data_IF_143226066837
#
_entry.id   IF_143226066837
#
_cell.length_a   1.000
_cell.length_b   1.000
_cell.length_c   1.000
_cell.angle_alpha   90.00
_cell.angle_beta   90.00
_cell.angle_gamma   90.00
#
_symmetry.space_group_name_H-M   'P 1'
#
loop_
_entity.id
_entity.type
_entity.pdbx_description
1 polymer ?
#
# COMPACT_ATOMS: atom_id res chain seq x y z
N UNK A 1 9.83 35.06 12.66
CA UNK A 1 8.75 34.65 13.55
C UNK A 1 7.27 34.88 13.76
N UNK A 2 7.06 35.71 13.29
CA UNK A 2 5.52 35.54 13.62
C UNK A 2 4.46 34.94 12.41
N UNK A 3 5.57 34.22 10.92
CA UNK A 3 4.91 33.48 9.88
C UNK A 3 5.00 32.06 10.66
N UNK A 4 6.32 31.71 11.26
CA UNK A 4 6.13 30.28 11.55
C UNK A 4 5.21 30.11 12.81
N UNK A 5 4.91 31.09 13.87
CA UNK A 5 3.59 30.47 14.72
C UNK A 5 2.34 30.68 14.19
N UNK A 6 2.20 31.46 12.91
CA UNK A 6 0.70 31.29 12.31
C UNK A 6 0.45 30.05 12.12
N UNK A 7 1.13 29.17 11.23
CA UNK A 7 1.02 27.85 10.93
C UNK A 7 1.79 26.60 11.62
N UNK A 8 1.91 26.96 12.84
CA UNK A 8 1.98 25.68 13.93
C UNK A 8 0.84 25.59 14.92
N UNK A 9 -0.16 24.27 14.46
CA UNK A 9 -1.19 24.03 15.43
C UNK A 9 -0.55 24.28 17.19
N UNK A 10 0.79 23.64 17.19
CA UNK A 10 0.93 23.69 18.98
C UNK A 10 1.39 24.72 19.62
N UNK A 11 1.60 25.83 18.18
CA UNK A 11 2.07 27.47 18.92
C UNK A 11 0.60 28.07 19.31
N UNK A 12 -0.45 27.70 18.32
CA UNK A 12 -1.94 28.38 18.55
C UNK A 12 -2.18 28.07 19.60
N UNK A 13 -2.26 26.48 19.88
CA UNK A 13 -2.56 26.09 21.01
C UNK A 13 -2.01 26.25 22.55
N UNK A 14 -0.40 27.05 22.94
CA UNK A 14 0.08 26.72 23.69
C UNK A 14 -0.67 28.26 23.86
N UNK A 15 -0.50 29.19 23.07
CA UNK A 15 -0.59 30.72 22.94
C UNK A 15 -2.02 30.64 23.42
N UNK A 16 -3.35 30.26 22.79
CA UNK A 16 -4.42 29.98 23.17
C UNK A 16 -5.02 29.89 24.74
N UNK A 17 -4.30 28.78 25.11
CA UNK A 17 -4.60 27.87 26.69
C UNK A 17 -3.50 29.38 27.71
N UNK A 18 -2.44 29.51 27.52
CA UNK A 18 -1.79 30.32 28.14
C UNK A 18 -2.60 31.72 28.60
N UNK A 19 -3.00 32.11 27.39
CA UNK A 19 -3.58 33.58 27.49
C UNK A 19 -5.11 33.48 28.01
N UNK A 20 -5.75 32.11 27.78
CA UNK A 20 -7.12 31.85 28.46
C UNK A 20 -6.93 31.70 29.96
N UNK A 21 -5.79 30.84 30.55
CA UNK A 21 -5.68 30.57 31.99
C UNK A 21 -5.29 32.02 32.20
N UNK A 22 -4.29 33.02 31.92
CA UNK A 22 -4.11 33.97 32.61
C UNK A 22 -5.10 35.15 32.56
N UNK A 23 -5.99 35.08 31.41
CA UNK A 23 -7.21 36.14 32.00
C UNK A 23 -7.97 35.54 33.09
N UNK A 24 -8.33 34.05 32.46
CA UNK A 24 -9.41 33.47 33.73
C UNK A 24 -8.51 33.80 35.40
N UNK A 25 -7.56 33.67 35.98
CA UNK A 25 -6.73 34.09 36.81
C UNK A 25 -6.87 35.61 37.32
N UNK A 26 -6.64 36.32 36.39
CA UNK A 26 -6.51 38.01 36.48
C UNK A 26 -8.21 37.93 37.03
N UNK A 27 -9.46 37.33 35.68
CA UNK A 27 -10.39 38.37 36.72
C UNK A 27 -10.93 37.51 37.53
N UNK A 28 -10.57 36.46 38.20
CA UNK A 28 -11.01 35.46 39.90
C UNK A 28 -10.08 36.36 40.87
N UNK A 29 -8.59 37.06 40.63
CA UNK A 29 -8.33 38.03 41.23
C UNK A 29 -8.84 38.84 41.69
N UNK A 30 -9.03 39.95 40.68
CA UNK A 30 -9.92 40.98 40.45
C UNK A 30 -11.07 40.77 41.14
N UNK A 31 -12.03 39.91 40.75
CA UNK A 31 -13.15 39.63 41.39
C UNK A 31 -12.99 39.47 43.30
N UNK A 32 -12.22 38.97 43.37
CA UNK A 32 -11.80 39.03 44.81
C UNK A 32 -10.97 40.08 45.32
N UNK A 33 -10.67 40.66 44.94
CA UNK A 33 -9.86 42.47 45.34
C UNK A 33 -11.05 43.20 45.50
N UNK A 34 -11.95 42.98 44.53
CA UNK A 34 -13.51 43.93 44.33
C UNK A 34 -14.57 43.67 45.76
N UNK A 35 -14.80 42.45 45.52
CA UNK A 35 -15.98 41.69 46.32
C UNK A 35 -15.50 41.36 48.37
N UNK A 36 -14.11 41.06 48.19
CA UNK A 36 -13.81 40.45 49.50
C UNK A 36 -13.74 41.92 50.59
N UNK A 37 -13.11 43.28 50.23
CA UNK A 37 -12.53 44.26 50.83
C UNK A 37 -14.55 44.81 51.09
N UNK A 38 -15.65 44.66 50.17
CA UNK A 38 -16.84 45.28 49.79
C UNK A 38 -17.89 44.45 50.97
N UNK A 39 -17.80 43.13 50.66
CA UNK A 39 -18.06 41.99 51.72
C UNK A 39 -18.24 41.90 53.39
N UNK A 40 -16.72 42.05 53.95
CA UNK A 40 -16.26 42.18 54.97
C UNK A 40 -16.71 43.63 55.72
N UNK A 41 -16.71 44.92 54.48
CA UNK A 41 -17.29 45.48 55.50
C UNK A 41 -18.50 45.81 55.71
N UNK A 42 -19.50 45.24 54.82
CA UNK A 42 -20.50 45.42 54.74
C UNK A 42 -21.02 44.34 55.93
N UNK A 43 -20.81 43.08 56.58
CA UNK A 43 -20.23 41.99 57.41
C UNK A 43 -20.07 42.72 58.88
N UNK A 44 -18.78 43.61 59.07
CA UNK A 44 -18.35 44.33 59.90
C UNK A 44 -19.33 45.21 60.06
N UNK A 45 -20.08 46.16 59.50
CA UNK A 45 -20.96 47.18 60.04
C UNK A 45 -22.34 46.55 60.68
N UNK A 46 -23.12 45.37 59.93
CA UNK A 46 -24.37 44.63 60.48
C UNK A 46 -23.73 44.20 61.82
N UNK A 47 -22.69 42.80 61.92
CA UNK A 47 -22.16 43.00 63.17
C UNK A 47 -22.40 44.26 64.31
N UNK A 48 -21.54 45.21 63.76
CA UNK A 48 -21.32 46.57 64.80
C UNK A 48 -22.85 46.99 65.13
N UNK A 49 -23.83 47.58 64.08
CA UNK A 49 -24.97 47.63 64.35
C UNK A 49 -25.35 46.53 64.90
N UNK A 50 -25.48 45.47 65.12
CA UNK A 50 -26.14 44.41 65.43
C UNK A 50 -25.64 44.18 67.32
N UNK A 51 -24.48 44.60 67.18
CA UNK A 51 -24.34 44.23 68.80
C UNK A 51 -24.17 46.29 69.56
N UNK A 52 -24.09 46.72 68.54
CA UNK A 52 -24.65 48.37 69.52
C UNK A 52 -25.86 48.50 69.79
N UNK A 53 -27.01 47.67 69.28
CA UNK A 53 -28.73 47.57 69.49
C UNK A 53 -28.52 47.22 70.75
N UNK A 54 -28.20 45.64 70.67
CA UNK A 54 -28.27 44.37 72.29
C UNK A 54 -27.34 45.56 73.46
N UNK A 55 -26.16 45.86 73.06
CA UNK A 55 -25.73 46.86 73.95
C UNK A 55 -26.54 47.99 74.24
N UNK A 56 -27.24 48.47 73.73
CA UNK A 56 -28.38 49.62 74.07
C UNK A 56 -29.76 49.17 74.81
N UNK A 57 -30.01 48.04 74.64
CA UNK A 57 -31.23 47.22 75.04
C UNK A 57 -30.85 47.01 76.47
N UNK A 58 -29.80 46.14 76.71
CA UNK A 58 -29.02 45.75 77.87
C UNK A 58 -28.83 46.87 78.60
N UNK A 59 -28.02 48.04 78.14
CA UNK A 59 -28.19 49.27 79.44
C UNK A 59 -29.60 50.02 79.63
N UNK A 60 -30.81 49.56 79.04
CA UNK A 60 -31.94 49.76 79.56
C UNK A 60 -32.76 49.31 80.63
N UNK A 61 -32.18 47.94 80.72
CA UNK A 61 -32.35 46.89 81.50
C UNK A 61 -31.99 47.14 82.93
N UNK A 62 -30.37 47.26 82.96
CA UNK A 62 -29.70 46.82 84.09
C UNK A 62 -29.25 47.78 84.50
N UNK A 63 -28.30 47.89 86.20
CA UNK A 63 -28.31 48.83 86.94
C UNK A 63 -26.56 49.15 86.57
N UNK A 64 -25.96 50.54 87.16
CA UNK A 64 -24.87 51.12 87.03
C UNK A 64 -24.12 50.36 86.93
N UNK A 65 -23.58 49.18 87.56
CA UNK A 65 -22.54 48.29 87.61
C UNK A 65 -22.33 47.31 86.75
N UNK A 66 -23.12 46.88 86.02
CA UNK A 66 -22.93 46.14 84.82
C UNK A 66 -23.06 46.46 83.73
N UNK A 67 -23.65 47.94 83.38
CA UNK A 67 -23.69 48.69 82.76
C UNK A 67 -22.01 48.94 82.21
N UNK A 68 -21.28 49.19 82.93
CA UNK A 68 -19.84 49.68 83.01
C UNK A 68 -19.46 47.73 81.78
N UNK A 69 -19.86 46.94 82.62
CA UNK A 69 -19.26 45.79 81.95
C UNK A 69 -19.75 45.37 80.35
N UNK A 70 -21.06 45.61 80.10
CA UNK A 70 -21.26 45.48 78.77
C UNK A 70 -20.84 46.35 77.61
N UNK A 71 -20.86 47.75 77.95
CA UNK A 71 -19.75 48.66 77.57
C UNK A 71 -18.47 48.57 77.09
N UNK A 72 -17.59 47.85 78.31
CA UNK A 72 -16.75 47.03 77.86
C UNK A 72 -16.36 46.12 76.99
N UNK A 73 -17.30 45.23 77.39
CA UNK A 73 -17.48 44.16 76.63
C UNK A 73 -17.65 44.52 74.92
N UNK A 74 -18.78 45.18 74.53
CA UNK A 74 -18.77 46.25 73.22
C UNK A 74 -17.50 46.27 72.51
N UNK A 75 -16.67 47.24 73.39
CA UNK A 75 -15.66 48.11 73.05
C UNK A 75 -14.62 47.32 72.87
N UNK A 76 -14.18 46.29 73.66
CA UNK A 76 -13.06 44.94 72.98
C UNK A 76 -13.60 44.33 72.39
N UNK A 77 -15.00 43.68 71.87
CA UNK A 77 -15.20 43.16 70.85
C UNK A 77 -15.07 43.66 69.59
N UNK A 78 -15.75 44.87 69.39
CA UNK A 78 -15.96 45.92 68.17
C UNK A 78 -14.56 46.92 68.32
N UNK A 79 -13.69 46.66 68.90
CA UNK A 79 -12.35 47.81 68.74
C UNK A 79 -13.27 49.10 68.82
N UNK A 80 -14.40 49.34 70.01
CA UNK A 80 -15.04 50.62 69.65
C UNK A 80 -14.73 51.72 70.48
N UNK A 81 -14.75 52.86 70.77
CA UNK A 81 -15.08 53.90 71.32
C UNK A 81 -16.37 53.88 71.63
N UNK A 82 -16.81 54.18 73.11
CA UNK A 82 -17.98 53.82 73.25
C UNK A 82 -18.22 55.44 74.42
N UNK A 83 -19.17 56.50 73.94
CA UNK A 83 -19.28 57.69 75.08
C UNK A 83 -20.98 57.79 75.12
N UNK A 84 -21.07 57.91 76.33
CA UNK A 84 -22.47 58.45 76.48
C UNK A 84 -22.66 60.03 77.35
N UNK A 85 -23.71 60.63 76.82
CA UNK A 85 -23.93 61.87 76.80
C UNK A 85 -25.16 61.89 77.80
N UNK A 86 -25.52 63.02 78.50
CA UNK A 86 -26.71 63.48 79.26
C UNK A 86 -27.94 64.68 78.38
N UNK A 87 -29.06 64.52 78.65
CA UNK A 87 -29.60 65.61 77.79
C UNK A 87 -28.68 66.72 77.88
N UNK A 88 -27.64 67.33 78.36
CA UNK A 88 -27.30 68.63 78.37
C UNK A 88 -26.04 68.42 77.68
N UNK A 89 -25.60 67.28 76.89
CA UNK A 89 -24.79 67.02 76.05
C UNK A 89 -23.30 67.09 77.21
N UNK A 90 -23.34 66.53 78.53
CA UNK A 90 -22.29 66.27 78.84
C UNK A 90 -21.90 65.31 78.69
N UNK A 91 -20.45 64.65 78.99
CA UNK A 91 -20.34 63.03 78.19
C UNK A 91 -20.07 62.74 80.35
N UNK A 92 -20.74 61.72 80.17
CA UNK A 92 -20.89 60.99 81.65
C UNK A 92 -20.05 59.77 81.97
N UNK A 93 -19.62 59.34 80.63
CA UNK A 93 -19.02 57.88 80.86
C UNK A 93 -18.07 57.59 79.39
N UNK A 94 -16.87 57.70 79.16
CA UNK A 94 -16.37 57.58 77.89
C UNK A 94 -15.13 56.41 78.35
N UNK A 95 -15.41 55.14 77.47
CA UNK A 95 -14.67 54.13 77.43
C UNK A 95 -13.93 54.22 75.86
N UNK A 96 -12.32 54.01 76.08
CA UNK A 96 -11.69 53.86 75.15
C UNK A 96 -10.67 52.76 75.02
N UNK A 97 -10.61 52.03 74.15
CA UNK A 97 -10.31 51.07 74.51
C UNK A 97 -9.28 50.71 72.98
N UNK A 98 -9.01 51.92 72.39
CA UNK A 98 -8.21 51.83 71.05
C UNK A 98 -7.51 52.88 71.50
N UNK A 99 -5.89 52.11 70.96
CA UNK A 99 -4.78 53.13 71.81
C UNK A 99 -4.43 53.62 70.53
N UNK A 100 -5.50 54.08 69.70
CA UNK A 100 -4.97 54.99 68.13
C UNK A 100 -5.26 56.26 68.12
N UNK A 101 -5.70 57.29 69.46
CA UNK A 101 -6.20 58.12 69.40
C UNK A 101 -5.19 59.66 68.57
N UNK A 102 -4.02 58.80 68.20
CA UNK A 102 -2.90 59.97 67.50
C UNK A 102 -2.68 60.09 66.34
N UNK A 103 -2.87 59.54 65.10
CA UNK A 103 -2.40 59.06 63.77
C UNK A 103 -3.16 58.94 62.59
N UNK A 104 -4.59 59.28 62.62
CA UNK A 104 -5.11 59.60 61.51
C UNK A 104 -6.73 60.00 61.14
N UNK A 105 -6.30 61.04 60.87
CA UNK A 105 -7.44 61.98 60.72
C UNK A 105 -8.47 61.20 59.53
N UNK A 106 -7.74 60.26 58.70
CA UNK A 106 -8.35 60.23 57.37
C UNK A 106 -9.15 58.63 57.12
N UNK A 107 -9.20 57.93 58.80
CA UNK A 107 -9.17 56.29 59.16
C UNK A 107 -11.09 56.79 59.10
N UNK A 108 -11.83 55.89 58.19
CA UNK A 108 -12.98 55.59 57.91
C UNK A 108 -13.85 55.12 59.23
N UNK A 109 -14.22 55.63 60.13
CA UNK A 109 -14.91 55.04 61.12
C UNK A 109 -16.35 54.49 60.95
N UNK A 110 -16.67 53.18 61.39
CA UNK A 110 -18.25 52.85 61.41
C UNK A 110 -18.57 53.97 63.28
N UNK A 111 -19.96 54.41 62.91
CA UNK A 111 -20.66 55.43 64.01
C UNK A 111 -22.18 54.84 63.86
N UNK A 112 -22.46 54.66 65.34
CA UNK A 112 -23.97 54.46 65.26
C UNK A 112 -24.31 55.26 66.70
N UNK A 113 -25.45 55.68 66.44
CA UNK A 113 -25.73 56.63 67.76
C UNK A 113 -27.10 55.98 67.70
N UNK A 114 -27.53 56.54 69.20
CA UNK A 114 -29.05 55.70 69.72
C UNK A 114 -29.49 56.28 71.18
N UNK A 115 -30.13 56.56 71.49
CA UNK A 115 -30.75 57.07 73.25
C UNK A 115 -31.44 55.54 73.62
N UNK A 116 -31.12 56.02 74.74
CA UNK A 116 -31.72 54.77 75.99
C UNK A 116 -32.36 55.67 77.23
N UNK A 117 -33.13 55.23 77.77
CA UNK A 117 -33.86 55.40 79.27
C UNK A 117 -33.22 54.63 80.32
N UNK A 118 -33.40 55.44 81.32
CA UNK A 118 -32.05 54.95 82.43
C UNK A 118 -33.01 55.80 83.75
N UNK A 119 -33.88 55.25 84.83
CA UNK A 119 -34.41 55.96 85.74
C UNK A 119 -35.05 57.39 85.53
N UNK A 120 -35.73 57.61 84.80
CA UNK A 120 -36.53 58.60 83.96
C UNK A 120 -35.64 59.54 83.49
N UNK A 121 -34.69 59.59 83.25
CA UNK A 121 -33.41 60.75 82.28
C UNK A 121 -33.19 59.81 80.93
N UNK A 122 -33.01 60.46 79.94
CA UNK A 122 -32.54 60.39 78.55
C UNK A 122 -31.14 60.25 78.24
N UNK A 123 -30.63 59.48 77.97
CA UNK A 123 -29.12 59.24 77.72
C UNK A 123 -29.24 59.12 76.28
N UNK A 124 -27.54 59.43 75.85
CA UNK A 124 -27.13 59.67 74.39
C UNK A 124 -26.17 59.11 74.37
N UNK A 125 -26.38 57.25 73.43
CA UNK A 125 -25.20 56.54 73.65
C UNK A 125 -24.69 56.75 72.40
N UNK A 126 -22.93 57.01 71.70
CA UNK A 126 -22.34 57.25 70.67
C UNK A 126 -21.14 56.36 70.73
N UNK A 127 -20.94 55.60 69.56
CA UNK A 127 -20.54 53.85 69.33
C UNK A 127 -19.56 54.61 68.03
N UNK A 128 -18.10 54.36 68.33
CA UNK A 128 -17.61 54.93 66.59
C UNK A 128 -16.32 53.62 66.93
N UNK A 129 -16.27 52.80 66.05
CA UNK A 129 -15.25 51.76 65.53
C UNK A 129 -14.26 52.40 64.46
N UNK A 130 -13.26 51.93 64.99
CA UNK A 130 -11.98 52.17 63.68
C UNK A 130 -12.13 51.07 62.52
N UNK A 131 -11.66 51.12 61.38
CA UNK A 131 -11.70 50.69 60.00
C UNK A 131 -10.53 50.65 59.72
N UNK A 132 -9.69 50.41 60.48
CA UNK A 132 -7.80 50.26 60.25
C UNK A 132 -8.06 48.82 59.80
N UNK A 133 -8.25 47.96 60.53
CA UNK A 133 -8.01 46.82 60.36
C UNK A 133 -8.50 45.94 58.65
N UNK A 134 -9.49 46.86 58.40
CA UNK A 134 -10.20 46.54 57.24
C UNK A 134 -9.05 47.49 55.77
N UNK A 135 -8.35 48.35 56.18
CA UNK A 135 -7.44 48.75 55.38
C UNK A 135 -5.96 48.33 55.57
N UNK A 136 -5.64 47.64 56.86
CA UNK A 136 -4.69 46.95 56.60
C UNK A 136 -4.51 45.56 55.85
N UNK A 137 -6.15 45.27 56.30
CA UNK A 137 -6.60 43.63 55.17
C UNK A 137 -6.45 44.01 53.72
N UNK A 138 -6.17 45.08 52.95
CA UNK A 138 -6.59 45.23 51.12
C UNK A 138 -5.08 45.81 51.17
N UNK A 139 -4.43 46.40 52.10
CA UNK A 139 -2.97 46.83 51.75
C UNK A 139 -2.12 45.04 51.68
N UNK A 140 -2.64 44.30 52.26
CA UNK A 140 -1.63 43.06 52.27
C UNK A 140 -2.21 42.30 51.43
N UNK A 141 -3.25 42.56 51.06
CA UNK A 141 -3.37 41.59 49.51
C UNK A 141 -3.42 42.70 48.35
N UNK A 142 -2.46 43.66 47.90
CA UNK A 142 -1.95 44.89 46.87
C UNK A 142 -0.18 44.32 46.97
N UNK A 143 -0.06 43.76 48.69
CA UNK A 143 1.20 43.75 48.65
C UNK A 143 1.43 42.02 47.98
N UNK A 144 0.53 40.85 48.01
CA UNK A 144 0.55 39.86 47.59
C UNK A 144 0.20 39.44 45.96
N UNK A 145 -0.19 40.91 45.05
CA UNK A 145 -0.09 41.25 43.79
C UNK A 145 0.98 40.25 43.19
N UNK A 146 2.23 41.02 43.52
CA UNK A 146 3.78 40.75 42.59
C UNK A 146 3.81 38.93 42.73
N UNK A 147 3.15 38.74 43.90
CA UNK A 147 3.75 37.02 44.20
C UNK A 147 2.70 36.14 43.39
N UNK A 148 1.47 36.73 43.48
CA UNK A 148 0.33 35.93 42.68
C UNK A 148 0.32 35.99 41.44
N UNK A 149 0.99 37.03 40.88
CA UNK A 149 0.60 37.18 39.42
C UNK A 149 1.66 36.45 39.26
N UNK A 150 3.55 36.26 39.32
CA UNK A 150 4.29 35.86 39.47
C UNK A 150 3.82 33.80 39.37
N UNK A 151 2.69 33.46 40.20
CA UNK A 151 2.34 31.86 40.40
C UNK A 151 1.01 31.72 39.35
N UNK A 152 0.60 32.69 38.42
CA UNK A 152 -0.64 32.64 37.94
C UNK A 152 0.16 32.28 36.38
N UNK A 153 1.22 32.96 36.13
CA UNK A 153 2.58 32.91 35.18
C UNK A 153 2.82 31.91 35.15
N UNK A 154 3.52 31.51 35.94
CA UNK A 154 4.19 29.97 36.06
C UNK A 154 3.15 28.74 35.77
N UNK A 155 2.38 28.80 36.56
CA UNK A 155 1.28 27.42 36.16
C UNK A 155 0.16 27.86 34.75
N UNK A 156 0.83 28.85 34.03
CA UNK A 156 -0.44 28.99 32.95
C UNK A 156 1.05 29.01 32.13
N UNK A 157 2.29 28.73 32.07
CA UNK A 157 2.92 28.43 31.13
C UNK A 157 3.20 26.54 31.70
N UNK A 158 3.17 26.32 32.51
CA UNK A 158 3.39 25.00 32.92
C UNK A 158 1.90 24.16 32.33
N UNK A 159 0.66 24.96 32.48
CA UNK A 159 -0.41 24.16 31.76
C UNK A 159 -0.31 24.17 30.23
N UNK A 160 0.37 25.02 29.93
CA UNK A 160 0.47 25.23 28.55
C UNK A 160 1.19 24.50 27.77
N UNK A 161 2.43 24.17 28.31
CA UNK A 161 3.15 23.16 27.81
C UNK A 161 2.80 21.68 28.12
N UNK A 162 2.36 21.53 29.01
CA UNK A 162 1.74 19.68 28.76
C UNK A 162 0.71 19.82 27.98
N UNK A 163 -0.13 20.62 27.69
CA UNK A 163 -1.50 20.40 26.60
C UNK A 163 -0.92 20.67 25.49
N UNK A 164 -0.16 21.48 25.53
CA UNK A 164 0.85 21.27 23.75
C UNK A 164 1.17 19.95 23.88
N UNK A 165 2.12 19.26 24.55
CA UNK A 165 2.40 17.81 24.51
C UNK A 165 1.60 16.87 24.64
N UNK A 166 0.89 16.58 24.77
CA UNK A 166 -0.04 16.19 25.33
C UNK A 166 -1.45 15.63 23.81
N UNK A 167 -1.46 17.21 23.34
CA UNK A 167 -2.68 16.99 22.55
C UNK A 167 -2.06 17.38 21.10
N UNK A 168 -1.23 18.50 20.81
CA UNK A 168 -0.95 18.77 19.44
C UNK A 168 0.30 18.45 19.21
N UNK A 169 1.21 17.64 19.60
CA UNK A 169 2.63 17.12 19.11
C UNK A 169 1.74 15.72 18.34
N UNK A 170 1.09 14.66 19.57
CA UNK A 170 0.40 13.35 18.63
C UNK A 170 -0.34 13.97 16.69
N UNK A 171 -1.19 14.69 17.24
CA UNK A 171 -1.87 15.40 15.90
C UNK A 171 -0.94 15.91 14.97
N UNK A 172 -0.10 16.29 14.90
CA UNK A 172 0.97 16.76 14.06
C UNK A 172 1.93 15.82 13.70
N UNK A 173 2.35 14.93 14.95
CA UNK A 173 2.89 13.72 13.59
C UNK A 173 1.84 12.67 13.18
N UNK A 174 0.74 12.31 13.50
CA UNK A 174 -0.52 11.58 12.27
C UNK A 174 -0.81 12.49 11.19
N UNK A 175 -0.62 13.63 11.20
CA UNK A 175 -0.65 14.81 10.00
C UNK A 175 0.43 14.65 9.33
N UNK A 176 1.75 14.14 9.77
CA UNK A 176 3.08 14.04 9.49
C UNK A 176 3.23 12.60 8.55
N UNK A 177 2.65 11.86 9.10
CA UNK A 177 2.51 10.63 8.33
C UNK A 177 1.31 10.30 7.16
N UNK A 178 0.13 11.26 7.59
CA UNK A 178 -0.84 10.91 6.51
C UNK A 178 -0.20 11.87 4.96
N UNK A 179 0.65 12.83 5.30
CA UNK A 179 1.30 13.59 4.57
C UNK A 179 2.23 12.76 3.72
N UNK A 180 2.96 11.81 4.38
CA UNK A 180 4.01 11.03 3.37
C UNK A 180 2.85 9.93 2.72
N UNK A 181 2.08 9.97 3.20
CA UNK A 181 0.96 8.21 2.64
C UNK A 181 0.64 9.13 1.01
N UNK A 182 0.04 10.35 1.05
CA UNK A 182 -0.23 11.02 -0.45
C UNK A 182 1.33 11.01 -1.74
N UNK A 183 2.34 10.98 -1.04
CA UNK A 183 3.58 9.91 -1.82
C UNK A 183 3.81 8.65 -2.05
N UNK A 184 2.48 8.11 -1.65
CA UNK A 184 3.22 6.52 -1.49
C UNK A 184 3.80 5.71 -0.27
N UNK A 185 4.54 6.99 0.56
CA UNK A 185 5.70 6.35 1.61
C UNK A 185 4.44 5.69 2.54
N UNK A 186 4.45 4.42 2.64
CA UNK A 186 3.83 3.91 3.62
C UNK A 186 4.41 3.27 4.73
N UNK A 187 5.81 3.44 4.59
CA UNK A 187 6.62 2.61 5.28
C UNK A 187 6.35 3.15 7.34
N UNK A 188 5.70 4.49 7.42
CA UNK A 188 5.81 5.15 8.39
C UNK A 188 4.30 4.61 9.12
N UNK A 189 4.60 4.33 10.56
CA UNK A 189 3.63 4.53 10.86
C UNK A 189 3.17 5.59 12.58
N UNK A 190 1.96 5.73 12.77
CA UNK A 190 1.41 6.30 14.14
C UNK A 190 1.57 5.37 15.49
N UNK A 191 2.24 6.09 15.98
CA UNK A 191 2.02 5.51 17.80
C UNK A 191 0.59 5.21 18.00
N UNK A 192 0.53 4.08 18.30
CA UNK A 192 -0.91 3.47 18.63
C UNK A 192 -0.90 3.25 20.45
N UNK A 193 0.11 3.49 21.45
CA UNK A 193 0.36 3.50 22.24
C UNK A 193 -0.50 3.83 23.35
N UNK A 194 -1.84 4.80 23.17
CA UNK A 194 -2.62 5.91 23.17
C UNK A 194 -4.34 4.90 23.38
N UNK A 195 -4.88 5.25 24.09
CA UNK A 195 -6.21 4.25 24.23
C UNK A 195 -7.39 5.46 24.06
N UNK A 196 -6.97 6.99 23.99
CA UNK A 196 -8.10 7.94 23.49
C UNK A 196 -8.22 7.77 21.92
N UNK A 197 -9.03 8.83 21.50
CA UNK A 197 -9.35 9.28 20.15
C UNK A 197 -8.52 9.41 19.26
N UNK A 198 -7.42 10.08 19.76
CA UNK A 198 -6.18 10.36 19.05
C UNK A 198 -5.48 8.98 18.51
N UNK A 199 -5.44 7.70 19.63
CA UNK A 199 -5.41 6.63 19.46
C UNK A 199 -5.60 6.01 18.55
N UNK A 200 -7.48 6.06 18.51
CA UNK A 200 -7.77 5.45 17.99
C UNK A 200 -7.72 5.73 16.17
N UNK A 201 -7.41 6.77 15.91
CA UNK A 201 -7.32 7.81 14.52
C UNK A 201 -5.94 7.09 14.29
N UNK A 202 -5.13 7.85 15.13
CA UNK A 202 -3.93 6.50 14.76
C UNK A 202 -4.14 5.02 14.29
N UNK A 203 -4.96 3.97 14.78
CA UNK A 203 -5.07 3.20 14.58
C UNK A 203 -5.71 2.86 13.08
N UNK A 204 -6.59 3.94 13.07
CA UNK A 204 -7.68 3.51 11.66
C UNK A 204 -6.35 3.97 10.96
N UNK A 205 -5.52 5.08 10.68
CA UNK A 205 -4.78 5.47 9.79
C UNK A 205 -3.58 4.42 9.34
N UNK A 206 -3.28 3.95 10.25
CA UNK A 206 -1.93 2.33 10.31
C UNK A 206 -2.49 1.30 9.61
N UNK A 207 -4.15 0.91 9.72
CA UNK A 207 -5.26 0.04 8.73
C UNK A 207 -5.21 0.18 7.66
N UNK A 208 -5.26 1.80 7.37
CA UNK A 208 -5.58 2.15 5.75
C UNK A 208 -4.24 2.69 5.05
N UNK A 209 -3.51 2.70 5.98
CA UNK A 209 -1.91 2.43 5.19
C UNK A 209 -1.72 1.00 4.63
N UNK A 210 -2.08 0.10 5.69
CA UNK A 210 -1.60 -1.63 5.26
C UNK A 210 -2.32 -1.86 3.94
N UNK A 211 -3.87 -1.46 4.61
CA UNK A 211 -4.62 -2.08 3.08
C UNK A 211 -4.35 -1.24 1.93
N UNK A 212 -4.10 0.04 1.90
CA UNK A 212 -3.27 0.63 0.59
C UNK A 212 -1.75 -0.09 0.12
N UNK A 213 -1.15 -0.47 1.02
CA UNK A 213 -0.38 -1.24 0.73
C UNK A 213 -0.33 -2.54 0.28
N UNK A 214 -1.48 -3.08 0.51
CA UNK A 214 -1.66 -4.55 0.25
C UNK A 214 -2.30 -4.53 -1.61
N UNK A 215 -3.72 -3.78 -1.29
CA UNK A 215 -3.89 -3.51 -2.70
C UNK A 215 -2.74 -2.89 -4.11
N UNK A 216 -2.03 -2.29 -3.24
CA UNK A 216 -0.80 -1.68 -4.60
C UNK A 216 -0.19 -2.34 -4.83
N UNK A 217 0.40 -3.36 -3.82
CA UNK A 217 1.41 -4.89 -4.31
C UNK A 217 0.79 -5.69 -5.06
N UNK A 218 -0.61 -5.95 -4.99
CA UNK A 218 -1.57 -6.66 -5.50
C UNK A 218 -1.57 -6.21 -7.20
N UNK A 219 -1.49 -5.51 -7.25
CA UNK A 219 -1.79 -4.53 -8.03
C UNK A 219 -0.90 -3.95 -9.10
N UNK A 220 0.24 -4.20 -9.06
CA UNK A 220 1.29 -4.14 -9.11
C UNK A 220 1.34 -5.71 -9.92
N UNK A 221 1.12 -6.71 -9.09
CA UNK A 221 1.20 -7.83 -9.31
C UNK A 221 0.58 -8.59 -10.44
N UNK A 222 -0.64 -8.25 -10.69
CA UNK A 222 -1.86 -8.49 -11.82
C UNK A 222 -0.70 -7.50 -13.40
N UNK A 223 -0.03 -6.57 -13.12
CA UNK A 223 0.10 -5.52 -14.10
C UNK A 223 1.62 -6.80 -14.87
N UNK A 224 1.80 -6.88 -13.68
CA UNK A 224 3.78 -7.59 -14.06
C UNK A 224 3.14 -9.11 -15.19
N UNK A 225 1.97 -9.51 -14.14
CA UNK A 225 1.56 -10.70 -15.03
C UNK A 225 0.72 -10.51 -16.42
N UNK A 226 -0.11 -9.51 -16.28
CA UNK A 226 -0.78 -8.87 -17.64
C UNK A 226 0.47 -8.83 -18.66
N UNK A 227 1.07 -8.30 -18.52
CA UNK A 227 2.38 -7.87 -19.19
C UNK A 227 3.21 -8.65 -19.61
N UNK A 228 3.40 -9.98 -19.04
CA UNK A 228 3.54 -11.62 -19.13
C UNK A 228 2.75 -12.01 -20.24
N UNK A 229 1.61 -12.27 -20.41
CA UNK A 229 0.37 -12.54 -20.91
C UNK A 229 0.62 -11.33 -22.27
N UNK A 230 0.09 -10.83 -22.27
CA UNK A 230 0.48 -9.72 -23.27
C UNK A 230 1.61 -9.92 -24.32
N UNK A 231 2.79 -10.68 -24.11
CA UNK A 231 3.95 -10.30 -24.85
C UNK A 231 4.23 -11.82 -25.39
N UNK A 232 3.25 -12.75 -24.24
CA UNK A 232 3.28 -14.01 -25.04
C UNK A 232 2.34 -14.22 -26.04
N UNK A 233 0.90 -13.69 -26.30
CA UNK A 233 0.56 -13.93 -27.07
C UNK A 233 0.99 -12.78 -28.25
N UNK A 234 1.89 -11.79 -28.50
CA UNK A 234 2.07 -10.86 -29.29
C UNK A 234 3.41 -12.16 -30.10
N UNK A 235 3.80 -13.03 -29.41
CA UNK A 235 5.09 -13.91 -29.72
C UNK A 235 4.50 -14.74 -30.75
N UNK A 236 2.93 -15.99 -30.18
CA UNK A 236 1.89 -16.32 -30.60
C UNK A 236 1.56 -15.76 -32.28
N UNK A 237 1.26 -14.72 -31.93
CA UNK A 237 1.04 -13.95 -33.30
C UNK A 237 1.96 -13.64 -33.98
N UNK A 238 3.02 -13.05 -33.82
CA UNK A 238 4.42 -13.50 -34.78
C UNK A 238 4.54 -14.21 -35.48
N UNK A 239 4.26 -15.52 -34.66
CA UNK A 239 5.26 -16.65 -35.58
C UNK A 239 3.71 -17.25 -36.20
N UNK A 240 2.43 -17.29 -36.12
CA UNK A 240 1.33 -17.49 -36.68
C UNK A 240 1.56 -16.27 -38.01
N UNK A 241 1.85 -14.86 -37.84
CA UNK A 241 2.20 -14.57 -39.46
C UNK A 241 3.43 -14.54 -40.03
N UNK A 242 4.07 -15.66 -39.32
CA UNK A 242 5.51 -15.80 -40.23
C UNK A 242 4.98 -17.04 -40.77
N UNK A 243 4.26 -17.68 -40.36
CA UNK A 243 4.28 -19.48 -40.99
C UNK A 243 3.21 -18.90 -42.19
N UNK A 244 2.24 -18.25 -41.75
CA UNK A 244 1.56 -17.46 -42.97
C UNK A 244 2.23 -16.80 -44.71
N UNK A 245 2.88 -16.54 -43.95
CA UNK A 245 3.83 -15.25 -45.20
C UNK A 245 4.71 -16.58 -45.32
N UNK A 246 5.06 -17.27 -44.98
CA UNK A 246 6.24 -18.25 -45.50
C UNK A 246 5.49 -19.70 -46.42
N UNK A 247 3.96 -20.21 -45.85
CA UNK A 247 3.33 -20.49 -46.81
C UNK A 247 2.87 -20.07 -47.60
N UNK A 248 2.77 -18.55 -48.05
CA UNK A 248 1.92 -18.05 -49.22
C UNK A 248 3.41 -18.20 -50.12
N UNK A 249 4.40 -17.84 -49.87
CA UNK A 249 5.75 -18.05 -50.38
C UNK A 249 5.82 -19.25 -50.96
N UNK A 250 5.71 -20.48 -50.12
CA UNK A 250 6.39 -21.90 -50.84
C UNK A 250 5.10 -22.35 -51.96
N UNK A 251 3.81 -21.53 -51.28
CA UNK A 251 2.67 -22.00 -52.69
C UNK A 251 3.20 -21.50 -53.65
N UNK A 252 3.50 -20.17 -53.91
CA UNK A 252 3.49 -18.88 -54.73
C UNK A 252 4.55 -19.48 -55.79
N UNK A 253 5.55 -20.31 -55.11
CA UNK A 253 6.77 -20.54 -56.15
C UNK A 253 6.25 -21.73 -57.21
N UNK A 254 5.71 -22.99 -56.59
CA UNK A 254 5.48 -24.05 -57.41
C UNK A 254 3.94 -23.92 -58.58
N UNK A 255 3.50 -23.70 -57.88
CA UNK A 255 2.00 -22.32 -59.05
C UNK A 255 2.50 -22.04 -59.83
N UNK A 256 3.69 -20.73 -60.28
CA UNK A 256 4.65 -20.16 -60.72
C UNK A 256 4.90 -20.92 -61.81
N UNK A 257 5.82 -22.13 -61.72
CA UNK A 257 6.83 -22.67 -62.50
C UNK A 257 5.69 -24.02 -63.28
N UNK A 258 4.63 -24.48 -62.68
CA UNK A 258 3.39 -25.29 -63.13
C UNK A 258 2.79 -24.18 -64.15
N UNK A 259 2.36 -22.83 -63.69
CA UNK A 259 1.71 -22.21 -64.99
C UNK A 259 3.03 -21.50 -66.40
N UNK A 260 4.20 -21.61 -65.47
CA UNK A 260 4.80 -21.58 -66.60
C UNK A 260 5.52 -22.68 -67.78
N UNK A 261 5.47 -23.33 -67.19
CA UNK A 261 5.58 -25.06 -67.86
C UNK A 261 3.95 -24.97 -68.89
N UNK A 262 3.26 -25.23 -68.36
CA UNK A 262 1.96 -25.02 -69.03
C UNK A 262 1.67 -24.28 -70.21
N UNK A 263 2.37 -22.91 -69.95
CA UNK A 263 1.66 -21.60 -71.09
C UNK A 263 3.12 -21.93 -72.14
N UNK A 264 4.73 -22.76 -71.45
CA UNK A 264 5.48 -23.27 -72.57
C UNK A 264 4.97 -23.97 -73.57
N UNK A 265 4.22 -25.33 -73.24
CA UNK A 265 3.55 -26.37 -73.74
C UNK A 265 2.54 -25.80 -74.58
N UNK A 266 1.90 -24.69 -74.57
CA UNK A 266 0.36 -23.80 -75.11
C UNK A 266 0.65 -23.47 -76.20
N UNK A 267 2.02 -22.51 -75.61
CA UNK A 267 3.18 -21.79 -76.93
C UNK A 267 4.19 -22.66 -77.95
N UNK A 268 4.22 -23.29 -77.39
CA UNK A 268 5.46 -24.24 -77.87
C UNK A 268 6.62 -23.25 -77.97
N UNK A 269 6.80 -22.68 -77.21
CA UNK A 269 8.29 -22.02 -76.77
C UNK A 269 9.44 -23.10 -76.28
N UNK A 270 10.55 -22.66 -76.87
CA UNK A 270 12.00 -23.28 -76.37
C UNK A 270 12.08 -24.28 -76.20
N UNK A 271 12.26 -25.24 -75.02
CA UNK A 271 12.36 -26.33 -74.64
C UNK A 271 10.77 -27.37 -74.64
N UNK A 272 10.27 -26.73 -74.33
CA UNK A 272 8.47 -27.24 -73.89
C UNK A 272 8.23 -27.90 -75.32
N UNK A 273 8.86 -28.24 -76.44
CA UNK A 273 8.51 -28.80 -77.13
C UNK A 273 8.04 -30.40 -77.25
N UNK A 274 8.75 -31.00 -76.08
CA UNK A 274 8.42 -32.07 -75.32
C UNK A 274 7.74 -32.32 -74.28
N UNK A 275 6.36 -32.15 -75.20
CA UNK A 275 5.21 -32.12 -73.31
C UNK A 275 5.28 -33.15 -72.88
N UNK A 276 5.82 -34.59 -73.08
CA UNK A 276 5.28 -35.28 -72.49
C UNK A 276 6.50 -35.43 -71.26
N UNK A 277 7.20 -35.05 -71.54
CA UNK A 277 8.43 -34.58 -70.35
C UNK A 277 8.50 -33.71 -69.39
N UNK A 278 7.72 -32.57 -69.63
CA UNK A 278 6.61 -31.56 -68.94
C UNK A 278 5.68 -31.75 -67.99
N UNK A 279 4.85 -32.57 -68.92
CA UNK A 279 3.77 -33.31 -68.65
C UNK A 279 3.71 -34.01 -67.05
N UNK A 280 5.05 -34.65 -67.18
CA UNK A 280 5.47 -35.62 -66.18
C UNK A 280 5.76 -34.60 -64.85
N UNK A 281 6.53 -33.87 -65.39
CA UNK A 281 7.39 -32.56 -64.21
C UNK A 281 6.32 -32.31 -63.42
N UNK A 282 5.10 -31.54 -64.29
CA UNK A 282 3.87 -30.86 -63.63
C UNK A 282 3.14 -31.87 -63.00
N UNK A 283 3.24 -32.82 -63.12
CA UNK A 283 2.21 -33.25 -62.79
C UNK A 283 2.86 -34.23 -61.18
N UNK A 284 4.59 -34.12 -60.76
CA UNK A 284 5.28 -34.31 -59.90
C UNK A 284 4.67 -33.05 -58.67
N UNK A 285 5.34 -31.86 -59.58
CA UNK A 285 4.75 -30.31 -58.81
C UNK A 285 3.81 -30.26 -58.03
N UNK A 286 2.25 -30.78 -59.31
CA UNK A 286 1.05 -31.01 -58.13
C UNK A 286 1.34 -32.15 -57.03
N UNK A 287 2.00 -33.03 -57.26
CA UNK A 287 1.71 -34.07 -56.16
C UNK A 287 2.42 -33.69 -54.70
N UNK A 288 3.83 -33.05 -55.06
CA UNK A 288 4.34 -32.22 -53.67
C UNK A 288 3.63 -31.03 -53.19
N UNK A 289 2.78 -30.46 -54.11
CA UNK A 289 2.25 -29.42 -53.42
C UNK A 289 0.88 -30.03 -53.22
N UNK A 290 0.02 -31.15 -53.41
CA UNK A 290 -0.66 -31.60 -52.51
C UNK A 290 -0.26 -32.58 -51.48
N UNK A 291 0.76 -32.38 -50.86
CA UNK A 291 1.53 -33.37 -49.25
C UNK A 291 1.94 -31.96 -49.29
N UNK A 292 2.25 -30.84 -49.48
CA UNK A 292 2.43 -29.47 -48.97
C UNK A 292 1.26 -28.45 -48.06
N UNK A 293 0.12 -28.82 -48.82
CA UNK A 293 -1.17 -28.36 -48.43
C UNK A 293 -1.48 -29.58 -47.03
N UNK A 294 -1.53 -30.74 -47.36
CA UNK A 294 -1.72 -31.62 -46.24
C UNK A 294 -0.71 -31.29 -45.00
N UNK A 295 0.49 -30.94 -45.13
CA UNK A 295 1.48 -30.71 -44.19
C UNK A 295 0.76 -29.16 -43.28
N UNK A 296 0.38 -28.37 -44.14
CA UNK A 296 -0.10 -26.92 -43.92
C UNK A 296 -0.94 -26.66 -43.01
N UNK A 297 -2.56 -28.00 -43.77
CA UNK A 297 -3.57 -28.18 -42.52
C UNK A 297 -3.29 -29.40 -41.74
N UNK A 298 -2.63 -29.98 -41.68
CA UNK A 298 -2.00 -30.55 -40.75
C UNK A 298 -1.37 -29.80 -39.28
N UNK A 299 -0.65 -28.98 -39.64
CA UNK A 299 -0.16 -27.88 -38.76
C UNK A 299 -1.24 -26.80 -38.30
N UNK A 300 -1.76 -26.20 -39.30
CA UNK A 300 -2.77 -25.93 -38.57
C UNK A 300 -3.94 -25.87 -37.45
N UNK A 301 -4.65 -27.64 -37.89
CA UNK A 301 -5.40 -27.91 -36.78
C UNK A 301 -4.75 -28.43 -35.70
N UNK A 302 -3.46 -28.96 -35.36
CA UNK A 302 -2.72 -29.53 -34.26
C UNK A 302 -2.27 -27.20 -33.39
N UNK A 303 -2.12 -26.48 -34.17
CA UNK A 303 -2.52 -25.58 -33.27
C UNK A 303 -3.81 -24.59 -33.13
N UNK A 304 -4.69 -25.49 -33.31
CA UNK A 304 -6.03 -24.95 -32.32
C UNK A 304 -6.60 -25.27 -31.11
N UNK A 305 -7.10 -24.45 -30.18
CA UNK A 305 -7.53 -24.64 -28.87
C UNK A 305 -8.25 -25.62 -29.02
N UNK A 306 -8.90 -26.22 -29.67
CA UNK A 306 -9.63 -27.51 -29.45
C UNK A 306 -9.07 -28.76 -29.82
N UNK A 307 -7.83 -29.19 -30.08
CA UNK A 307 -7.12 -30.15 -30.84
C UNK A 307 -6.83 -30.98 -29.16
N UNK A 308 -6.84 -31.63 -29.27
CA UNK A 308 -7.15 -33.07 -28.71
C UNK A 308 -6.59 -34.60 -29.13
N UNK A 309 -5.53 -34.72 -28.30
CA UNK A 309 -4.64 -35.95 -28.86
C UNK A 309 -5.78 -37.19 -28.36
N UNK A 310 -5.92 -38.30 -29.36
CA UNK A 310 -6.56 -39.85 -29.10
C UNK A 310 -5.21 -40.15 -28.13
N UNK A 311 -5.31 -40.54 -26.62
CA UNK A 311 -4.02 -41.14 -26.27
C UNK A 311 -4.50 -42.64 -25.85
N UNK A 312 -4.07 -43.79 -26.81
CA UNK A 312 -4.15 -45.10 -26.56
C UNK A 312 -2.66 -46.05 -26.15
N UNK A 313 -2.76 -47.03 -25.75
CA UNK A 313 -1.41 -47.73 -25.65
C UNK A 313 -0.84 -48.44 -27.21
N UNK A 314 0.07 -47.62 -27.34
CA UNK A 314 0.57 -48.04 -28.79
C UNK A 314 1.91 -48.50 -28.55
N UNK A 315 2.12 -49.72 -29.34
CA UNK A 315 3.46 -50.56 -29.40
C UNK A 315 4.56 -49.71 -30.42
N UNK A 316 5.37 -49.28 -29.99
CA UNK A 316 6.40 -48.58 -30.34
C UNK A 316 7.48 -49.21 -31.11
N UNK A 317 7.75 -50.48 -30.69
CA UNK A 317 8.41 -51.50 -31.81
C UNK A 317 7.39 -51.75 -32.88
N UNK A 318 6.67 -52.06 -33.06
CA UNK A 318 5.89 -52.09 -34.52
C UNK A 318 5.37 -51.00 -35.24
N UNK A 319 5.32 -49.93 -34.33
CA UNK A 319 5.29 -48.82 -35.47
C UNK A 319 6.72 -47.92 -35.75
N UNK A 320 7.70 -48.19 -34.80
CA UNK A 320 9.01 -47.60 -35.65
C UNK A 320 9.09 -48.84 -36.50
N UNK A 321 9.55 -50.23 -36.69
CA UNK A 321 9.52 -51.22 -37.83
C UNK A 321 8.81 -50.92 -38.86
N UNK A 322 7.23 -50.57 -38.70
CA UNK A 322 6.13 -50.39 -39.82
C UNK A 322 7.16 -48.85 -40.59
N UNK A 323 7.09 -47.69 -40.03
CA UNK A 323 7.94 -46.77 -40.67
C UNK A 323 9.67 -47.26 -41.16
N UNK A 324 10.46 -48.00 -40.44
CA UNK A 324 11.42 -48.77 -41.70
C UNK A 324 11.02 -49.42 -42.80
N UNK A 325 10.19 -50.11 -42.93
CA UNK A 325 9.92 -51.19 -44.07
C UNK A 325 9.22 -50.03 -45.15
N UNK A 326 8.71 -48.62 -45.00
CA UNK A 326 8.20 -47.67 -46.13
C UNK A 326 9.11 -47.25 -46.55
N UNK A 327 10.53 -47.01 -46.02
CA UNK A 327 11.77 -46.18 -46.63
C UNK A 327 12.65 -47.18 -47.38
N UNK A 328 12.64 -48.29 -47.00
CA UNK A 328 13.30 -49.39 -47.76
C UNK A 328 13.78 -49.33 -48.92
N UNK A 329 13.02 -49.13 -49.82
CA UNK A 329 13.38 -48.85 -50.91
C UNK A 329 13.77 -48.07 -51.74
N UNK A 330 13.69 -46.76 -51.30
CA UNK A 330 13.96 -45.30 -51.41
C UNK A 330 15.59 -45.44 -50.62
N UNK A 331 16.01 -46.61 -49.58
CA UNK A 331 17.18 -46.38 -49.08
C UNK A 331 18.06 -47.67 -49.93
N UNK A 332 17.31 -48.25 -50.22
CA UNK A 332 17.66 -49.38 -51.39
C UNK A 332 18.44 -49.05 -52.53
N UNK A 333 17.45 -48.30 -53.33
CA UNK A 333 17.95 -46.91 -54.27
C UNK A 333 19.07 -46.12 -54.74
N UNK A 334 19.20 -45.71 -53.30
CA UNK A 334 20.70 -44.90 -53.23
C UNK A 334 21.70 -45.90 -51.97
N UNK A 335 21.67 -47.06 -52.14
CA UNK A 335 22.28 -47.79 -51.77
C UNK A 335 22.62 -47.79 -50.29
N UNK A 336 22.05 -46.79 -49.58
CA UNK A 336 21.98 -46.59 -47.88
C UNK A 336 21.90 -48.17 -47.19
N UNK A 337 22.85 -48.47 -46.41
CA UNK A 337 22.63 -49.65 -45.87
C UNK A 337 21.89 -48.81 -44.08
N UNK A 338 20.41 -49.59 -44.07
CA UNK A 338 19.53 -49.71 -42.98
C UNK A 338 19.47 -50.98 -42.11
N UNK A 339 20.32 -50.27 -40.98
CA UNK A 339 20.55 -51.26 -39.72
C UNK A 339 19.52 -50.78 -38.67
N UNK A 340 18.91 -51.96 -38.22
CA UNK A 340 17.75 -51.67 -37.40
C UNK A 340 17.49 -52.44 -35.86
N UNK A 341 17.64 -51.93 -34.91
CA UNK A 341 17.93 -52.59 -33.52
C UNK A 341 16.46 -52.10 -32.51
N UNK A 342 15.38 -53.19 -32.78
CA UNK A 342 14.39 -52.70 -31.87
C UNK A 342 14.13 -53.68 -30.96
N UNK A 343 14.13 -53.13 -29.73
CA UNK A 343 13.61 -53.83 -28.56
C UNK A 343 12.02 -54.32 -28.46
N UNK A 344 11.86 -55.00 -28.28
CA UNK A 344 10.66 -56.04 -27.93
C UNK A 344 9.64 -55.45 -26.83
N UNK A 345 8.47 -55.24 -27.32
CA UNK A 345 7.50 -55.03 -25.88
C UNK A 345 6.97 -53.82 -25.54
N UNK A 346 7.96 -52.34 -26.41
CA UNK A 346 8.15 -50.80 -25.67
C UNK A 346 7.47 -50.39 -26.42
N UNK A 347 6.23 -49.82 -25.17
CA UNK A 347 4.51 -49.49 -25.35
C UNK A 347 4.88 -47.68 -24.93
N UNK A 348 4.26 -47.18 -25.58
CA UNK A 348 4.11 -45.76 -24.90
C UNK A 348 2.06 -45.12 -25.09
N UNK A 349 1.92 -44.44 -24.04
CA UNK A 349 0.70 -43.90 -24.16
C UNK A 349 0.16 -42.23 -24.78
N UNK A 350 0.22 -42.44 -25.76
CA UNK A 350 0.10 -41.54 -26.97
C UNK A 350 -0.69 -41.82 -28.10
N UNK A 351 -0.96 -40.63 -29.32
CA UNK A 351 -1.58 -40.70 -30.75
C UNK A 351 -0.92 -41.83 -31.57
N UNK A 352 -1.06 -42.84 -31.78
CA UNK A 352 -0.52 -43.54 -32.49
C UNK A 352 -0.71 -42.74 -34.10
N UNK A 353 -1.37 -42.71 -34.52
CA UNK A 353 -1.21 -41.79 -36.31
C UNK A 353 -0.47 -40.57 -36.00
N UNK A 354 -0.46 -39.65 -35.11
CA UNK A 354 0.76 -38.40 -34.85
C UNK A 354 2.11 -39.16 -34.57
N UNK A 355 2.28 -40.38 -33.85
CA UNK A 355 3.32 -40.81 -33.72
C UNK A 355 4.13 -41.09 -34.76
N UNK A 356 3.62 -42.14 -35.68
CA UNK A 356 3.59 -42.67 -36.68
C UNK A 356 3.62 -41.83 -37.84
N UNK A 357 3.22 -40.36 -38.13
CA UNK A 357 3.79 -39.73 -38.40
C UNK A 357 5.15 -38.91 -38.02
N UNK A 358 5.20 -38.14 -36.78
CA UNK A 358 6.61 -37.99 -36.31
C UNK A 358 8.08 -38.88 -36.31
N UNK A 359 7.62 -40.21 -36.39
CA UNK A 359 8.72 -41.03 -36.63
C UNK A 359 8.87 -41.38 -38.07
N UNK A 360 8.17 -41.49 -38.83
CA UNK A 360 8.22 -41.45 -40.68
C UNK A 360 8.72 -39.92 -41.31
N UNK A 361 8.09 -38.71 -40.46
CA UNK A 361 9.59 -37.93 -40.76
C UNK A 361 10.80 -38.41 -39.94
N UNK A 362 10.98 -38.42 -38.85
CA UNK A 362 12.18 -38.83 -38.72
C UNK A 362 13.55 -39.57 -39.83
N UNK A 363 12.70 -40.91 -39.57
CA UNK A 363 13.19 -41.93 -40.87
C UNK A 363 13.45 -41.38 -42.08
N UNK A 364 12.22 -40.97 -42.45
CA UNK A 364 12.36 -40.46 -44.14
C UNK A 364 13.58 -39.26 -44.27
N UNK A 365 13.50 -38.44 -43.49
CA UNK A 365 14.67 -37.43 -43.11
C UNK A 365 16.12 -38.06 -42.68
N UNK A 366 16.27 -38.78 -42.06
CA UNK A 366 17.45 -39.57 -42.08
C UNK A 366 18.21 -39.97 -43.46
N UNK A 367 17.06 -40.87 -44.24
CA UNK A 367 17.44 -41.63 -45.64
C UNK A 367 17.59 -40.20 -46.55
N UNK A 368 16.75 -39.72 -46.87
CA UNK A 368 16.65 -38.45 -47.75
C UNK A 368 18.15 -37.70 -48.08
N UNK A 369 18.56 -37.10 -46.72
CA UNK A 369 19.15 -36.21 -46.55
C UNK A 369 21.31 -37.12 -46.58
N UNK A 370 20.80 -38.45 -46.36
CA UNK A 370 22.31 -39.26 -46.22
C UNK A 370 22.58 -39.42 -47.72
N UNK A 371 24.33 -39.42 -48.30
CA UNK A 371 24.62 -39.20 -48.82
C UNK A 371 24.44 -41.06 -49.61
N UNK A 372 24.70 -41.24 -50.91
CA UNK A 372 24.71 -42.69 -51.54
C UNK A 372 25.84 -43.64 -50.32
N UNK A 373 25.92 -44.87 -50.50
CA UNK A 373 26.01 -45.23 -49.60
C UNK A 373 26.74 -45.10 -48.22
N UNK A 374 25.78 -44.13 -47.72
CA UNK A 374 26.29 -44.54 -46.04
C UNK A 374 24.97 -45.26 -45.21
N UNK A 375 25.27 -45.04 -43.97
CA UNK A 375 24.58 -46.07 -43.28
C UNK A 375 23.59 -45.27 -42.30
N UNK A 376 22.29 -45.85 -42.22
CA UNK A 376 21.24 -45.31 -41.30
C UNK A 376 20.93 -46.43 -40.31
N UNK A 377 21.18 -46.03 -39.25
CA UNK A 377 20.67 -46.85 -38.15
C UNK A 377 19.72 -46.29 -37.17
N UNK A 378 18.48 -46.97 -36.95
CA UNK A 378 17.78 -47.49 -36.34
C UNK A 378 17.13 -48.24 -34.99
N UNK A 379 17.51 -47.88 -34.02
CA UNK A 379 17.81 -48.22 -32.63
C UNK A 379 16.62 -47.96 -31.39
N UNK A 380 15.90 -48.68 -30.56
CA UNK A 380 14.47 -48.56 -29.87
C UNK A 380 14.75 -49.27 -28.49
N UNK A 381 15.61 -48.65 -27.95
CA UNK A 381 15.91 -49.39 -26.34
C UNK A 381 15.60 -48.64 -25.35
N UNK A 382 15.18 -49.22 -23.85
CA UNK A 382 14.45 -48.24 -22.84
C UNK A 382 13.70 -47.23 -22.98
N UNK A 383 12.41 -47.09 -24.23
CA UNK A 383 11.72 -46.46 -24.43
C UNK A 383 12.64 -45.48 -25.09
N UNK A 384 13.74 -45.31 -25.66
CA UNK A 384 14.54 -44.23 -26.30
C UNK A 384 14.60 -44.93 -28.06
N UNK A 385 14.42 -44.19 -28.58
CA UNK A 385 14.34 -43.75 -29.66
C UNK A 385 15.52 -43.09 -30.64
N UNK A 386 16.60 -43.91 -30.88
CA UNK A 386 17.74 -43.11 -31.70
C UNK A 386 17.30 -43.19 -33.47
N UNK A 387 17.84 -42.44 -34.40
CA UNK A 387 17.95 -42.35 -35.74
C UNK A 387 19.91 -41.55 -35.59
N UNK A 388 20.38 -42.44 -36.25
CA UNK A 388 21.49 -42.03 -36.78
C UNK A 388 22.07 -42.22 -38.03
N UNK A 389 22.31 -41.14 -38.92
CA UNK A 389 22.60 -41.23 -40.14
C UNK A 389 24.30 -40.36 -40.45
N UNK A 390 24.93 -41.43 -41.36
CA UNK A 390 26.48 -41.01 -41.21
C UNK A 390 26.28 -40.09 -42.31
N UNK A 391 27.73 -39.30 -42.93
CA UNK A 391 28.21 -38.76 -43.81
C UNK A 391 27.32 -37.43 -43.96
N UNK A 392 26.59 -36.84 -42.87
CA UNK A 392 26.11 -35.34 -43.12
C UNK A 392 26.64 -35.27 -41.90
N UNK A 393 27.06 -33.55 -41.82
CA UNK A 393 26.67 -32.28 -40.87
C UNK A 393 26.47 -31.31 -40.91
N UNK A 394 25.43 -30.95 -39.64
CA UNK A 394 24.90 -29.89 -39.96
C UNK A 394 25.43 -28.84 -39.13
N UNK A 395 25.72 -27.67 -39.30
CA UNK A 395 26.25 -26.20 -38.87
C UNK A 395 25.60 -26.38 -37.33
N UNK A 396 26.31 -25.84 -36.42
CA UNK A 396 25.70 -25.99 -34.43
C UNK A 396 24.63 -24.85 -34.88
N UNK A 397 24.63 -23.23 -35.78
CA UNK A 397 24.01 -22.44 -35.73
C UNK A 397 22.59 -23.11 -36.69
N UNK A 398 22.37 -23.76 -37.20
CA UNK A 398 21.32 -24.17 -37.91
C UNK A 398 20.39 -25.42 -37.43
N UNK A 399 21.16 -26.04 -36.17
CA UNK A 399 20.53 -27.39 -35.80
C UNK A 399 18.96 -26.85 -34.97
N UNK A 400 19.15 -25.57 -34.37
CA UNK A 400 17.83 -25.59 -33.27
C UNK A 400 16.36 -24.74 -34.69
N UNK A 401 17.55 -24.45 -35.67
CA UNK A 401 17.01 -23.55 -36.88
C UNK A 401 15.93 -24.53 -37.77
N UNK A 402 15.93 -25.61 -37.45
CA UNK A 402 15.29 -26.69 -38.50
C UNK A 402 14.48 -27.19 -37.80
N UNK A 403 14.00 -26.66 -36.92
CA UNK A 403 12.82 -26.82 -36.11
C UNK A 403 11.58 -25.65 -36.79
N UNK A 404 12.21 -24.50 -36.85
CA UNK A 404 11.41 -23.65 -37.42
C UNK A 404 10.64 -23.59 -39.29
N UNK A 405 8.87 -23.57 -39.23
CA UNK A 405 8.70 -24.00 -40.30
C UNK A 405 9.60 -23.83 -41.69
N UNK A 406 9.65 -24.28 -42.68
CA UNK A 406 9.96 -24.02 -43.71
C UNK A 406 11.39 -23.92 -44.15
N UNK A 407 12.53 -24.04 -42.57
CA UNK A 407 13.14 -23.50 -42.86
C UNK A 407 14.50 -24.91 -43.17
N UNK A 408 15.58 -24.50 -44.29
CA UNK A 408 16.08 -25.66 -44.93
C UNK A 408 17.34 -24.70 -44.76
N UNK A 409 18.22 -25.75 -44.69
CA UNK A 409 19.96 -25.64 -44.54
C UNK A 409 20.83 -25.34 -46.19
N UNK A 410 19.89 -25.77 -47.00
CA UNK A 410 20.34 -25.22 -48.63
C UNK A 410 19.12 -24.88 -49.30
N UNK A 411 18.68 -23.84 -49.86
CA UNK A 411 17.81 -23.68 -50.84
C UNK A 411 18.10 -23.89 -52.08
N UNK A 412 19.36 -24.10 -52.91
CA UNK A 412 19.60 -24.06 -53.84
C UNK A 412 19.88 -25.39 -54.47
N UNK A 413 20.05 -26.20 -53.56
CA UNK A 413 20.84 -27.68 -54.19
C UNK A 413 19.70 -28.65 -54.04
N UNK A 414 18.58 -28.81 -53.30
CA UNK A 414 17.40 -30.01 -53.24
C UNK A 414 16.26 -29.35 -53.74
N UNK A 415 15.58 -28.81 -55.06
CA UNK A 415 15.01 -28.68 -55.50
C UNK A 415 14.51 -30.25 -56.18
N UNK A 416 15.71 -31.47 -56.02
CA UNK A 416 15.24 -32.46 -57.06
C UNK A 416 15.41 -33.26 -55.63
N UNK A 417 15.08 -32.90 -54.51
CA UNK A 417 14.30 -34.02 -53.10
C UNK A 417 13.22 -33.78 -52.26
N UNK A 418 13.17 -32.95 -53.05
CA UNK A 418 11.42 -32.53 -52.31
C UNK A 418 10.63 -32.40 -50.69
N UNK A 419 11.43 -31.76 -50.26
CA UNK A 419 11.25 -31.57 -48.80
C UNK A 419 10.46 -30.51 -48.54
N UNK A 420 9.63 -30.59 -47.95
CA UNK A 420 8.78 -29.04 -47.81
C UNK A 420 9.53 -28.02 -46.56
N UNK A 421 9.91 -28.52 -45.91
CA UNK A 421 10.38 -27.79 -44.57
C UNK A 421 9.44 -28.05 -43.50
N UNK A 422 8.63 -28.81 -43.40
CA UNK A 422 7.58 -29.07 -42.77
C UNK A 422 8.03 -29.91 -41.92
N UNK A 423 8.85 -31.17 -42.21
CA UNK A 423 8.80 -32.71 -41.67
C UNK A 423 9.42 -32.34 -39.77
N UNK A 424 10.52 -31.39 -39.78
CA UNK A 424 10.93 -31.68 -38.67
C UNK A 424 10.04 -30.25 -37.39
N UNK A 425 9.59 -29.47 -38.41
CA UNK A 425 8.32 -28.71 -37.38
C UNK A 425 7.24 -29.63 -36.85
N UNK A 426 6.77 -30.45 -37.88
CA UNK A 426 5.70 -31.36 -37.89
C UNK A 426 5.67 -32.68 -36.44
N UNK A 427 7.26 -33.01 -36.25
CA UNK A 427 7.74 -34.13 -35.92
C UNK A 427 7.71 -32.82 -33.85
N UNK A 428 8.60 -31.66 -34.24
CA UNK A 428 8.54 -30.93 -32.86
C UNK A 428 6.92 -30.45 -32.05
N UNK A 429 6.34 -30.00 -33.20
CA UNK A 429 4.50 -29.98 -33.05
C UNK A 429 3.85 -31.24 -31.73
N UNK A 430 4.24 -32.41 -32.51
CA UNK A 430 3.74 -33.67 -32.17
C UNK A 430 4.37 -33.60 -30.67
N UNK A 431 5.92 -33.90 -30.83
CA UNK A 431 6.01 -33.71 -29.85
C UNK A 431 6.24 -32.75 -28.19
N UNK A 432 5.63 -31.77 -28.54
CA UNK A 432 5.24 -30.74 -27.67
C UNK A 432 3.92 -31.38 -27.30
N UNK A 433 3.05 -31.46 -28.16
CA UNK A 433 1.81 -32.06 -27.65
C UNK A 433 1.75 -33.39 -26.76
N UNK A 434 2.85 -34.45 -27.09
CA UNK A 434 2.76 -35.22 -26.38
C UNK A 434 3.69 -35.33 -25.08
N UNK A 435 4.45 -34.20 -24.91
CA UNK A 435 5.42 -33.96 -23.93
C UNK A 435 6.23 -34.93 -24.07
N UNK A 436 6.95 -35.43 -25.28
CA UNK A 436 7.89 -36.00 -25.50
C UNK A 436 8.90 -35.51 -25.66
N UNK A 437 10.50 -35.65 -24.87
CA UNK A 437 11.44 -35.04 -25.07
C UNK A 437 12.56 -35.57 -26.18
N UNK A 438 13.08 -34.55 -26.91
CA UNK A 438 13.73 -34.69 -28.09
C UNK A 438 15.19 -33.79 -27.85
N UNK A 439 15.86 -34.47 -28.96
CA UNK A 439 17.59 -33.97 -29.41
C UNK A 439 17.65 -34.24 -30.73
N UNK A 440 18.30 -33.21 -31.38
CA UNK A 440 18.97 -33.70 -32.36
C UNK A 440 20.42 -32.49 -32.06
N UNK A 441 21.68 -33.67 -32.97
CA UNK A 441 22.76 -33.39 -31.94
C UNK A 441 23.93 -33.62 -33.84
N UNK A 442 25.06 -33.27 -34.04
CA UNK A 442 26.39 -33.57 -34.64
C UNK A 442 26.66 -34.75 -33.53
N UNK A 443 27.25 -36.10 -34.43
CA UNK A 443 27.79 -37.16 -34.02
C UNK A 443 29.66 -36.80 -34.66
N UNK A 444 30.44 -37.72 -34.65
CA UNK A 444 31.62 -37.51 -35.43
C UNK A 444 31.66 -37.58 -36.74
N UNK A 445 30.58 -38.71 -37.14
CA UNK A 445 30.28 -39.57 -38.22
C UNK A 445 28.92 -38.78 -39.11
N UNK A 446 28.03 -38.45 -38.31
CA UNK A 446 26.61 -37.84 -39.28
C UNK A 446 26.20 -37.05 -37.72
N UNK A 447 24.73 -37.29 -37.76
CA UNK A 447 23.57 -36.73 -37.24
C UNK A 447 22.89 -37.79 -36.30
N UNK A 448 22.45 -37.34 -34.95
CA UNK A 448 21.41 -38.12 -34.40
C UNK A 448 20.39 -37.79 -33.82
N UNK A 449 19.17 -37.85 -33.93
CA UNK A 449 17.75 -37.73 -33.59
C UNK A 449 17.59 -38.60 -32.28
N UNK A 450 17.40 -38.21 -31.14
CA UNK A 450 17.15 -38.79 -29.96
C UNK A 450 16.08 -38.55 -29.65
N UNK A 451 14.74 -39.14 -29.35
CA UNK A 451 13.44 -39.02 -28.45
C UNK A 451 13.08 -39.99 -27.55
N UNK A 452 12.72 -39.38 -26.37
CA UNK A 452 12.82 -40.38 -25.01
C UNK A 452 11.35 -40.39 -24.85
N UNK A 453 10.63 -41.95 -24.95
CA UNK A 453 8.95 -41.90 -25.03
C UNK A 453 8.59 -41.82 -23.45
#
# INVERSE_FOLDING_TARGET
MRKKIKESIGAKTFLTMFLLLTVCCILIYGMVMVFLPKNYHLELQNQFTTDFYKMAESLEKNGWEDMSQDILAFSMRNNAFVRIEDEAGNEILAVNISNDEKKNHDAKTLSSSGSFTYKEKNYRLLATASLIAVAQSYDILVKLIPFITGMILLISVIAALVCSRYFSKPLIDICGVAKRMTWLDMTWKCDESRSDEIGQLAGSLNEMSAQLSEALESLQSANEQLQSDIEKERRQERQRIDFFTSVSHELKTPITIIKGELEGMVYKVGEYKDRDAYLKHALKTVTDMEILVKDILFTARMGGSDFQLLREKVDMTRLVERCCRKVKGVAEDKKIRMLSHLQQNVFYHGDERLLQQAVSNIINNAVIYSPEQAEVEVELSDAILTVHNTGVHIKDEDLEQLFIPFFRVDKSRNRNTGGSGLGLYIVKTIFDHHRISYKLENTENGVKFTVGF
#
